data_IF_373663294861
#
_entry.id   IF_373663294861
#
_cell.length_a   1.000
_cell.length_b   1.000
_cell.length_c   1.000
_cell.angle_alpha   90.00
_cell.angle_beta   90.00
_cell.angle_gamma   90.00
#
_symmetry.space_group_name_H-M   'P 1'
#
loop_
_entity.id
_entity.type
_entity.pdbx_description
1 polymer ?
#
# COMPACT_ATOMS: atom_id res chain seq x y z
N UNK A 1 -0.15 -4.84 12.86
CA UNK A 1 0.95 -4.32 13.46
C UNK A 1 1.92 -3.50 12.93
N UNK A 2 3.32 -3.17 13.55
CA UNK A 2 3.75 -1.51 13.19
C UNK A 2 4.56 -1.86 11.49
N UNK A 3 4.38 -2.69 11.35
CA UNK A 3 5.07 -3.10 9.93
C UNK A 3 3.62 -3.02 8.82
N UNK A 4 2.71 -3.24 9.40
CA UNK A 4 0.93 -2.66 8.37
C UNK A 4 1.03 -1.26 8.64
N UNK A 5 1.29 -0.62 9.73
CA UNK A 5 0.98 0.59 10.06
C UNK A 5 2.06 1.26 9.14
N UNK A 6 3.75 0.86 8.83
CA UNK A 6 4.85 1.51 7.95
C UNK A 6 4.30 1.52 6.63
N UNK A 7 3.40 0.28 5.89
CA UNK A 7 3.53 0.23 4.85
C UNK A 7 2.01 0.77 4.23
N UNK A 8 0.94 0.82 5.28
CA UNK A 8 -0.02 1.41 5.30
C UNK A 8 0.72 2.75 4.93
N UNK A 9 0.78 4.01 5.82
CA UNK A 9 1.87 5.15 6.20
C UNK A 9 2.47 5.57 4.17
N UNK A 10 3.12 4.20 4.13
CA UNK A 10 3.85 4.56 2.65
C UNK A 10 3.04 4.59 1.35
N UNK A 11 1.90 4.03 1.56
CA UNK A 11 0.87 4.00 0.64
C UNK A 11 -0.75 4.98 0.47
N UNK A 12 -0.28 5.19 1.94
CA UNK A 12 -1.48 6.67 1.88
C UNK A 12 -1.40 8.11 0.95
N UNK A 13 -0.17 8.45 0.33
CA UNK A 13 -0.11 9.68 -0.23
C UNK A 13 -0.72 9.34 -1.68
N UNK A 14 -0.42 7.80 -2.63
CA UNK A 14 -0.99 7.49 -3.80
C UNK A 14 -2.28 7.27 -4.10
N UNK A 15 -2.64 7.28 -2.64
CA UNK A 15 -4.56 6.22 -2.29
C UNK A 15 -5.09 7.78 -3.25
N UNK A 16 -5.75 7.80 -4.57
CA UNK A 16 -6.75 7.96 -4.91
C UNK A 16 -7.85 8.07 -4.24
N UNK A 17 -9.18 9.07 -4.13
CA UNK A 17 -10.19 8.69 -3.32
C UNK A 17 -11.02 7.33 -3.77
N UNK A 18 -10.77 6.71 -4.66
CA UNK A 18 -11.62 5.48 -5.30
C UNK A 18 -10.40 3.92 -4.12
N UNK A 19 -9.40 4.75 -3.43
CA UNK A 19 -8.43 3.86 -3.23
C UNK A 19 -8.56 3.82 -1.35
N UNK A 20 -9.69 3.23 -0.51
CA UNK A 20 -9.29 2.96 0.78
C UNK A 20 -8.47 1.82 1.24
N UNK A 21 -7.76 2.20 2.35
CA UNK A 21 -6.69 1.30 3.05
C UNK A 21 -7.07 0.97 4.56
N UNK A 22 -6.94 0.10 4.92
CA UNK A 22 -7.33 0.14 6.40
C UNK A 22 -6.00 -0.88 6.72
N UNK A 23 -5.52 -1.04 8.24
CA UNK A 23 -5.03 -2.20 8.93
C UNK A 23 -5.79 -2.69 9.40
N UNK A 24 -5.56 -4.30 8.98
CA UNK A 24 -6.14 -5.27 9.05
C UNK A 24 -5.11 -6.33 9.61
N UNK A 25 -4.88 -6.44 10.94
CA UNK A 25 -4.73 -7.78 12.11
C UNK A 25 -2.97 -7.54 11.73
N UNK A 26 -2.53 -8.32 10.67
CA UNK A 26 -0.91 -7.94 11.01
C UNK A 26 -0.42 -7.74 9.08
N UNK A 27 -1.93 -7.38 8.60
CA UNK A 27 -1.86 -7.02 6.80
C UNK A 27 -2.47 -5.24 6.88
N UNK A 28 -2.54 -5.50 5.48
CA UNK A 28 -3.05 -3.81 5.21
C UNK A 28 -4.52 -4.48 3.98
N UNK A 29 -5.47 -4.38 4.34
CA UNK A 29 -6.83 -4.43 3.43
C UNK A 29 -7.18 -3.49 2.68
N UNK A 30 -7.51 -3.25 1.44
CA UNK A 30 -7.55 -2.46 0.42
C UNK A 30 -8.85 -2.26 -0.34
N UNK A 31 -9.61 -1.24 -0.50
CA UNK A 31 -10.83 -1.24 -1.24
C UNK A 31 -10.50 -0.55 -2.43
N UNK A 32 -10.98 -1.38 -3.44
CA UNK A 32 -10.99 0.06 -5.15
C UNK A 32 -12.02 -0.17 -5.32
N UNK A 33 -12.58 1.06 -5.97
CA UNK A 33 -13.69 1.35 -6.48
C UNK A 33 -13.34 2.38 -7.97
N UNK A 34 -13.77 1.25 -9.33
CA UNK A 34 -13.75 1.84 -10.70
C UNK A 34 -14.98 1.58 -11.43
N UNK A 35 -15.24 2.74 -12.19
CA UNK A 35 -16.22 2.52 -13.52
C UNK A 35 -15.79 1.41 -14.41
N UNK A 36 -14.89 1.20 -14.85
CA UNK A 36 -14.20 0.88 -15.72
C UNK A 36 -13.31 -0.37 -15.50
N UNK A 37 -13.53 -1.86 -15.65
CA UNK A 37 -12.29 -3.00 -15.46
C UNK A 37 -10.68 -2.23 -16.03
N UNK A 38 -10.44 -2.28 -17.04
CA UNK A 38 -9.38 -1.79 -17.52
C UNK A 38 -8.11 -0.27 -16.43
N UNK A 39 -9.25 0.59 -15.95
CA UNK A 39 -9.15 1.22 -15.33
C UNK A 39 -8.67 0.52 -13.66
N UNK A 40 -9.69 -0.33 -13.34
CA UNK A 40 -9.10 -0.95 -12.08
C UNK A 40 -8.10 -1.82 -11.98
N UNK A 41 -7.40 -2.29 -13.33
CA UNK A 41 -6.79 -3.39 -12.99
C UNK A 41 -4.97 -2.45 -13.28
N UNK A 42 -5.00 -1.32 -14.17
CA UNK A 42 -3.85 -0.02 -13.97
C UNK A 42 -3.85 0.42 -12.39
N UNK A 43 -4.62 0.52 -11.88
CA UNK A 43 -4.62 1.32 -10.30
C UNK A 43 -4.42 0.10 -9.67
N UNK A 44 -4.75 -1.43 -9.64
CA UNK A 44 -4.22 -2.28 -8.65
C UNK A 44 -2.60 -2.85 -8.86
N UNK A 45 -2.27 -2.60 -10.56
CA UNK A 45 -0.64 -2.69 -10.84
C UNK A 45 0.01 -1.64 -9.93
N UNK A 46 -0.69 -0.52 -10.29
CA UNK A 46 0.23 0.72 -10.08
C UNK A 46 0.39 0.46 -7.80
N UNK A 47 -0.67 0.27 -7.50
CA UNK A 47 -1.05 0.39 -6.46
C UNK A 47 0.25 -0.88 -5.19
N UNK A 48 0.59 -2.14 -6.67
CA UNK A 48 1.34 -3.33 -5.94
C UNK A 48 3.02 -3.04 -5.87
N UNK A 49 3.28 -2.05 -6.94
CA UNK A 49 4.32 -1.37 -7.09
C UNK A 49 4.67 -1.11 -6.27
N UNK A 50 4.03 0.27 -5.42
CA UNK A 50 4.03 1.48 -4.69
C UNK A 50 3.94 0.16 -3.25
N UNK A 51 3.58 -0.58 -3.23
CA UNK A 51 3.47 -1.55 -2.25
C UNK A 51 4.77 -2.71 -1.77
N UNK A 52 5.17 -2.30 -2.99
CA UNK A 52 6.64 -3.31 -3.08
C UNK A 52 7.71 -2.42 -2.75
N UNK A 53 7.90 -0.67 -3.17
CA UNK A 53 8.60 0.02 -2.69
C UNK A 53 8.85 0.10 -1.24
N UNK A 54 7.36 0.21 -1.00
CA UNK A 54 6.92 0.35 0.84
C UNK A 54 7.97 -0.69 1.55
N UNK A 55 7.68 -1.78 0.96
CA UNK A 55 8.67 -3.10 1.81
C UNK A 55 9.90 -3.06 1.56
N UNK A 56 10.49 -2.83 0.48
CA UNK A 56 11.98 -2.31 0.55
C UNK A 56 12.33 -1.08 1.14
N UNK A 57 11.66 -0.06 1.24
CA UNK A 57 12.35 0.99 2.13
C UNK A 57 11.75 0.88 3.60
N UNK A 58 10.90 0.07 4.40
CA UNK A 58 10.95 -0.60 5.52
C UNK A 58 12.26 -1.67 5.89
N UNK A 59 12.38 -2.24 4.88
CA UNK A 59 13.79 -3.53 5.37
C UNK A 59 14.96 -2.49 5.43
N UNK A 60 14.99 -1.78 4.74
CA UNK A 60 16.21 -0.65 4.84
C UNK A 60 16.20 0.03 5.94
N UNK A 61 15.17 0.98 6.29
CA UNK A 61 15.37 1.64 7.41
C UNK A 61 15.45 0.68 8.69
N UNK A 62 14.83 -0.49 8.96
CA UNK A 62 15.14 -1.23 9.97
C UNK A 62 16.34 -1.82 10.09
N UNK A 63 17.06 -1.98 9.07
CA UNK A 63 18.55 -1.92 8.64
C UNK A 63 19.19 -1.27 9.46
N UNK A 64 19.20 0.20 9.06
CA UNK A 64 19.75 1.59 9.35
C UNK A 64 19.75 1.40 10.97
N UNK A 65 18.72 0.56 11.79
CA UNK A 65 18.19 0.78 13.19
C UNK A 65 18.90 0.02 14.06
N UNK A 66 19.95 -1.21 13.36
CA UNK A 66 20.78 -2.12 14.00
C UNK A 66 22.47 -1.29 14.33
#
# INVERSE_FOLDING_TARGET
GIHAKTVQIALAPDNLPTIESKTEGNGVGVHFKADRIPTLLQSVDDYLLNARIAEEVCKLAVGMVR
#
